data_IF_585827326983
#
_entry.id   IF_585827326983
#
_cell.length_a   1.000
_cell.length_b   1.000
_cell.length_c   1.000
_cell.angle_alpha   90.00
_cell.angle_beta   90.00
_cell.angle_gamma   90.00
#
_symmetry.space_group_name_H-M   'P 1'
#
loop_
_entity.id
_entity.type
_entity.pdbx_description
1 polymer ?
#
# COMPACT_ATOMS: atom_id res chain seq x y z
N UNK A 1 22.72 0.89 -9.00
CA UNK A 1 22.05 0.50 -7.98
C UNK A 1 20.90 -0.20 -8.20
N UNK A 2 20.62 -2.06 -7.39
CA UNK A 2 19.73 -2.54 -7.68
C UNK A 2 18.80 -2.59 -7.18
N UNK A 3 17.76 -3.05 -8.20
CA UNK A 3 16.12 -2.49 -7.77
C UNK A 3 15.97 -2.82 -6.22
N UNK A 4 16.31 -4.18 -6.02
CA UNK A 4 16.27 -5.02 -4.77
C UNK A 4 16.96 -4.11 -3.54
N UNK A 5 17.63 -3.43 -3.72
CA UNK A 5 18.25 -2.73 -2.58
C UNK A 5 17.10 -1.38 -2.13
N UNK A 6 16.49 -1.13 -3.44
CA UNK A 6 15.29 -0.26 -3.18
C UNK A 6 13.97 -0.38 -2.71
N UNK A 7 13.90 -1.46 -2.86
CA UNK A 7 12.68 -2.01 -2.53
C UNK A 7 13.09 -2.66 -0.75
N UNK A 8 14.35 -3.29 -0.67
CA UNK A 8 14.79 -3.05 1.07
C UNK A 8 14.73 -2.01 1.89
N UNK A 9 15.16 -0.83 1.18
CA UNK A 9 15.51 0.31 1.95
C UNK A 9 13.77 0.89 1.96
N UNK A 10 12.94 0.93 0.98
CA UNK A 10 11.99 1.72 1.50
C UNK A 10 11.03 0.78 2.39
N UNK A 11 11.21 -0.49 2.07
CA UNK A 11 10.85 -1.64 3.52
C UNK A 11 11.05 -1.38 5.00
N UNK A 12 12.25 -1.61 4.89
CA UNK A 12 12.77 -1.10 6.32
C UNK A 12 12.72 0.44 6.76
N UNK A 13 12.39 0.95 5.82
CA UNK A 13 11.81 2.83 6.53
C UNK A 13 10.34 2.26 6.85
N UNK A 14 9.87 1.75 6.29
CA UNK A 14 7.36 1.29 6.69
C UNK A 14 7.94 -0.13 7.47
N UNK A 15 9.10 -0.54 8.43
CA UNK A 15 9.00 -1.48 9.31
C UNK A 15 8.75 -2.71 8.88
N UNK A 16 9.19 -2.85 7.37
CA UNK A 16 8.99 -4.44 7.24
C UNK A 16 10.22 -5.26 7.03
N UNK A 17 9.73 -6.08 7.74
CA UNK A 17 11.23 -7.11 7.14
C UNK A 17 11.03 -8.01 6.13
N UNK A 18 12.29 -7.92 5.18
CA UNK A 18 12.36 -8.12 3.73
C UNK A 18 13.57 -9.06 3.75
N UNK A 19 13.34 -10.14 3.85
CA UNK A 19 14.63 -11.14 3.23
C UNK A 19 14.15 -12.24 1.96
N UNK A 20 15.38 -12.13 1.58
CA UNK A 20 15.66 -13.38 0.53
C UNK A 20 15.73 -15.13 0.78
N UNK A 21 14.66 -15.40 1.16
CA UNK A 21 15.35 -17.23 1.94
C UNK A 21 15.02 -18.40 1.22
N UNK A 22 15.85 -19.21 1.06
CA UNK A 22 16.12 -20.30 0.72
C UNK A 22 15.30 -21.39 0.60
N UNK A 23 14.73 -21.57 -0.34
CA UNK A 23 13.42 -22.53 0.15
C UNK A 23 12.98 -23.47 0.80
N UNK A 24 14.04 -24.45 0.68
CA UNK A 24 14.62 -26.19 1.59
C UNK A 24 14.37 -25.66 3.06
N UNK A 25 15.00 -24.44 3.60
CA UNK A 25 15.01 -23.97 5.32
C UNK A 25 13.63 -23.75 5.09
N UNK A 26 13.00 -22.86 4.40
CA UNK A 26 11.98 -22.01 4.99
C UNK A 26 10.80 -23.35 5.17
N UNK A 27 10.92 -24.45 3.71
CA UNK A 27 10.23 -25.10 3.81
C UNK A 27 10.27 -26.22 4.80
N UNK A 28 11.13 -26.56 5.62
CA UNK A 28 11.74 -26.98 6.64
C UNK A 28 11.10 -26.42 7.90
N UNK A 29 11.05 -25.07 7.97
CA UNK A 29 10.67 -24.12 9.10
C UNK A 29 9.08 -23.86 9.01
N UNK A 30 8.14 -23.93 7.90
CA UNK A 30 7.20 -24.02 7.69
C UNK A 30 6.65 -24.95 7.96
N UNK A 31 6.80 -26.55 8.10
CA UNK A 31 5.84 -27.43 8.55
C UNK A 31 5.35 -27.86 9.42
N UNK A 32 5.95 -27.33 10.94
CA UNK A 32 5.86 -26.99 12.47
C UNK A 32 5.06 -26.38 12.44
N UNK A 33 4.37 -25.23 11.51
CA UNK A 33 3.76 -23.82 11.92
C UNK A 33 2.56 -23.57 11.14
N UNK A 34 1.69 -22.98 11.77
CA UNK A 34 0.15 -22.66 11.12
C UNK A 34 0.25 -22.51 9.34
N UNK A 35 1.92 -22.25 8.97
CA UNK A 35 2.35 -21.77 7.78
C UNK A 35 2.19 -22.93 5.97
N UNK A 36 1.74 -24.00 7.22
CA UNK A 36 2.02 -25.55 5.96
C UNK A 36 1.57 -24.70 4.77
N UNK A 37 0.51 -24.92 4.47
CA UNK A 37 -0.45 -24.26 2.95
C UNK A 37 0.67 -23.31 2.27
N UNK A 38 1.98 -22.43 2.45
CA UNK A 38 2.44 -21.72 1.94
C UNK A 38 3.65 -22.34 1.19
N UNK A 39 3.58 -23.54 1.68
CA UNK A 39 4.96 -24.62 1.11
C UNK A 39 4.95 -25.08 -0.45
N UNK A 40 3.55 -24.94 -0.56
CA UNK A 40 3.54 -24.87 -2.25
C UNK A 40 4.11 -23.80 -3.18
N UNK A 41 3.73 -22.74 -2.60
CA UNK A 41 4.54 -21.31 -3.34
C UNK A 41 5.76 -21.44 -3.10
N UNK A 42 6.26 -22.03 -2.61
CA UNK A 42 8.16 -21.50 -2.55
C UNK A 42 8.93 -22.47 -3.61
N UNK A 43 8.45 -22.13 -4.81
CA UNK A 43 9.58 -22.50 -6.13
C UNK A 43 10.09 -21.61 -6.61
N UNK A 44 11.32 -21.41 -7.12
CA UNK A 44 12.11 -21.04 -7.80
C UNK A 44 12.73 -19.57 -6.81
N UNK A 45 13.42 -18.74 -7.48
CA UNK A 45 13.99 -17.66 -6.18
C UNK A 45 12.60 -17.08 -5.49
N UNK A 46 12.60 -16.99 -4.11
CA UNK A 46 11.87 -16.36 -3.40
C UNK A 46 11.97 -15.30 -2.19
N UNK A 47 11.20 -14.33 -2.10
CA UNK A 47 12.10 -13.30 -0.88
C UNK A 47 10.32 -13.18 0.28
N UNK A 48 10.71 -13.37 1.16
CA UNK A 48 9.77 -13.12 2.20
C UNK A 48 9.47 -12.14 3.05
N UNK A 49 8.43 -11.24 2.86
CA UNK A 49 8.24 -9.88 3.61
C UNK A 49 7.11 -10.12 4.62
N UNK A 50 7.72 -9.73 5.83
CA UNK A 50 7.02 -10.14 7.13
C UNK A 50 7.11 -8.73 7.55
N UNK A 51 5.09 -7.79 8.04
CA UNK A 51 5.07 -6.77 8.64
C UNK A 51 3.79 -7.13 9.58
N UNK A 52 3.83 -5.89 10.46
CA UNK A 52 2.59 -5.98 11.34
C UNK A 52 1.33 -5.27 10.74
N UNK A 53 1.85 -4.68 9.60
CA UNK A 53 0.42 -4.05 8.76
C UNK A 53 0.84 -4.24 7.45
N UNK A 54 -0.69 -5.90 7.03
CA UNK A 54 -0.31 -6.39 5.47
C UNK A 54 -0.93 -5.64 4.31
N UNK A 55 -1.41 -4.26 4.90
CA UNK A 55 -2.12 -3.76 3.75
C UNK A 55 -0.71 -2.52 3.20
N UNK A 56 0.79 -2.01 4.28
CA UNK A 56 1.23 -1.56 3.66
C UNK A 56 2.25 -2.46 3.14
N UNK A 57 2.85 -3.70 3.23
CA UNK A 57 3.53 -4.49 2.82
C UNK A 57 3.01 -4.72 1.39
N UNK A 58 1.64 -5.05 1.27
CA UNK A 58 0.86 -5.43 0.31
C UNK A 58 0.82 -4.01 -1.17
N UNK A 59 0.74 -2.54 -0.43
CA UNK A 59 0.77 -1.28 -1.53
C UNK A 59 2.50 -1.02 -1.77
N UNK A 60 3.41 -1.51 -1.02
CA UNK A 60 4.49 -1.41 -1.62
C UNK A 60 5.03 -2.27 -2.62
N UNK A 61 4.61 -3.82 -2.34
CA UNK A 61 4.95 -4.92 -3.37
C UNK A 61 4.32 -5.03 -4.35
N UNK A 62 3.21 -4.56 -4.37
CA UNK A 62 2.24 -3.90 -5.75
C UNK A 62 2.59 -2.81 -6.59
N UNK A 63 2.98 -1.74 -6.19
CA UNK A 63 4.03 -0.95 -6.24
C UNK A 63 4.75 -1.22 -7.20
N UNK A 64 6.05 -1.75 -7.09
CA UNK A 64 7.28 -2.43 -7.93
C UNK A 64 6.55 -3.27 -9.13
N UNK A 65 5.69 -4.22 -8.00
CA UNK A 65 5.33 -5.36 -9.18
C UNK A 65 4.57 -4.80 -10.73
N UNK A 66 3.79 -3.56 -10.19
CA UNK A 66 3.58 -2.48 -11.82
C UNK A 66 4.41 -1.67 -12.40
N UNK A 67 5.70 -0.74 -11.45
CA UNK A 67 6.60 -0.70 -12.42
C UNK A 67 7.67 -1.07 -13.15
N UNK A 68 7.24 -2.31 -13.26
CA UNK A 68 7.83 -3.22 -14.44
C UNK A 68 9.46 -4.07 -14.07
N UNK A 69 8.99 -4.24 -12.45
CA UNK A 69 10.09 -4.77 -11.88
C UNK A 69 9.90 -6.47 -12.25
N UNK A 70 11.03 -7.39 -12.59
CA UNK A 70 11.04 -8.29 -12.49
C UNK A 70 10.04 -8.90 -11.24
N UNK A 71 10.03 -8.35 -10.11
CA UNK A 71 8.98 -8.95 -9.15
C UNK A 71 7.41 -9.82 -9.48
N UNK A 72 7.55 -10.78 -9.52
CA UNK A 72 6.11 -11.40 -9.21
C UNK A 72 5.50 -11.79 -7.96
N UNK A 73 4.30 -11.02 -7.89
CA UNK A 73 3.74 -11.24 -6.41
C UNK A 73 2.99 -13.03 -6.12
N UNK A 74 3.88 -13.54 -5.45
CA UNK A 74 2.98 -15.38 -5.96
C UNK A 74 2.00 -15.74 -4.77
N UNK A 75 1.89 -15.60 -3.61
CA UNK A 75 1.23 -15.46 -2.60
C UNK A 75 1.47 -14.29 -1.45
N UNK A 76 0.25 -14.09 -0.35
CA UNK A 76 0.21 -13.80 1.07
C UNK A 76 -0.32 -14.70 1.76
N UNK A 77 0.25 -14.17 2.89
CA UNK A 77 -0.82 -14.86 4.37
C UNK A 77 -1.42 -13.67 5.29
N UNK A 78 -2.50 -14.18 5.33
CA UNK A 78 -3.22 -12.74 6.44
C UNK A 78 -4.01 -13.76 7.54
N UNK A 79 -4.48 -13.58 8.68
CA UNK A 79 -5.57 -14.09 9.28
C UNK A 79 -5.91 -15.11 9.28
N UNK A 80 -5.14 -16.78 9.24
CA UNK A 80 -5.05 -17.45 8.68
C UNK A 80 -5.43 -18.21 7.63
N UNK A 81 -5.38 -17.33 6.77
CA UNK A 81 -5.73 -17.68 5.11
C UNK A 81 -4.38 -17.28 4.23
N UNK A 82 -4.59 -18.21 3.46
CA UNK A 82 -3.69 -18.24 1.90
C UNK A 82 -4.29 -16.72 0.97
N UNK A 83 -3.55 -16.20 0.72
CA UNK A 83 -4.18 -14.98 -0.26
C UNK A 83 -3.46 -15.71 -1.86
N UNK A 84 -4.18 -15.64 -2.38
CA UNK A 84 -3.50 -15.34 -3.77
C UNK A 84 -2.94 -14.24 -4.27
N UNK A 85 -1.99 -13.69 -5.57
CA UNK A 85 -1.52 -12.81 -6.19
C UNK A 85 -2.53 -11.35 -6.39
N UNK A 86 -4.00 -12.31 -7.01
CA UNK A 86 -4.80 -11.19 -7.30
C UNK A 86 -5.43 -10.75 -6.20
N UNK A 87 -5.79 -11.62 -4.90
CA UNK A 87 -6.07 -11.40 -3.60
C UNK A 87 -5.48 -9.73 -2.76
N UNK A 88 -4.23 -9.94 -3.27
CA UNK A 88 -2.62 -9.46 -2.46
C UNK A 88 -3.43 -7.90 -3.72
N UNK A 89 -2.99 -8.12 -4.48
CA UNK A 89 -3.60 -6.72 -5.46
C UNK A 89 -4.52 -5.98 -4.76
N UNK A 90 -5.71 -7.04 -4.79
CA UNK A 90 -6.74 -6.27 -3.93
C UNK A 90 -6.81 -5.68 -2.64
N UNK A 91 -6.19 -5.94 -1.62
CA UNK A 91 -5.40 -5.36 -0.40
C UNK A 91 -4.89 -4.53 -0.85
N UNK A 92 -4.16 -4.40 -1.61
CA UNK A 92 -3.23 -2.88 -1.82
C UNK A 92 -3.86 -2.26 -1.94
N UNK A 93 -5.06 -2.18 -2.86
CA UNK A 93 -6.03 -0.63 -2.82
C UNK A 93 -6.73 -0.22 -1.93
N UNK A 94 -6.52 -1.51 -0.50
CA UNK A 94 -7.49 -0.72 0.89
C UNK A 94 -7.06 0.25 1.08
N UNK A 95 -7.39 1.45 1.90
CA UNK A 95 -6.88 2.37 2.52
C UNK A 95 -5.76 1.81 3.70
N UNK A 96 -4.80 2.42 4.03
CA UNK A 96 -3.82 1.88 5.27
C UNK A 96 -4.75 2.45 6.47
N UNK A 97 -4.31 1.57 8.07
CA UNK A 97 -5.22 1.98 9.10
C UNK A 97 -5.39 3.86 9.49
N UNK A 98 -3.98 4.31 9.25
CA UNK A 98 -4.12 5.89 8.83
C UNK A 98 -4.70 6.75 8.48
N UNK A 99 -5.11 6.11 6.85
CA UNK A 99 -5.16 6.35 6.20
C UNK A 99 -7.04 6.36 6.13
N UNK A 100 -7.22 5.46 6.97
CA UNK A 100 -8.78 4.87 7.23
C UNK A 100 -9.14 5.93 8.14
N UNK A 101 -8.64 5.99 9.10
CA UNK A 101 -8.72 6.86 10.44
C UNK A 101 -8.56 8.54 9.37
N UNK A 102 -7.97 9.28 9.22
CA UNK A 102 -8.09 9.89 8.46
C UNK A 102 -9.17 10.55 7.47
N UNK A 103 -9.47 9.50 6.73
CA UNK A 103 -11.37 9.66 5.95
C UNK A 103 -11.98 9.72 6.73
N UNK A 104 -12.21 9.05 7.83
CA UNK A 104 -13.24 9.06 9.11
C UNK A 104 -13.47 10.17 9.29
N UNK A 105 -12.21 11.08 9.91
CA UNK A 105 -12.28 12.19 10.26
C UNK A 105 -12.59 13.03 9.29
N UNK A 106 -12.15 13.22 8.02
CA UNK A 106 -12.58 13.70 6.96
C UNK A 106 -14.06 13.83 6.33
N UNK A 107 -14.98 13.27 6.64
CA UNK A 107 -16.03 12.56 6.29
C UNK A 107 -16.85 13.44 7.46
N UNK A 108 -16.22 13.52 8.54
CA UNK A 108 -17.05 14.12 9.98
C UNK A 108 -16.87 15.69 9.70
N UNK A 109 -15.34 16.26 9.04
CA UNK A 109 -15.45 17.45 8.88
C UNK A 109 -16.08 17.98 7.55
N UNK A 110 -16.45 17.25 6.70
CA UNK A 110 -16.96 17.55 5.26
C UNK A 110 -17.63 18.53 5.33
N UNK A 111 -19.27 18.19 6.09
CA UNK A 111 -20.29 19.35 6.19
C UNK A 111 -19.98 20.43 6.76
N UNK A 112 -18.96 20.80 7.88
CA UNK A 112 -18.85 21.97 8.40
C UNK A 112 -17.76 23.00 7.11
N UNK A 113 -16.89 21.89 6.51
CA UNK A 113 -16.27 22.60 5.09
C UNK A 113 -16.97 22.98 4.44
N UNK A 114 -17.80 22.13 3.79
CA UNK A 114 -18.81 22.08 2.84
C UNK A 114 -19.66 23.98 3.60
N UNK A 115 -20.26 24.15 4.55
CA UNK A 115 -20.98 24.96 5.38
C UNK A 115 -20.25 26.25 4.43
N UNK A 116 -18.96 25.97 4.93
CA UNK A 116 -17.91 27.34 4.91
C UNK A 116 -17.82 27.98 3.25
N UNK A 117 -17.49 27.10 2.87
CA UNK A 117 -17.31 26.98 1.27
C UNK A 117 -18.30 27.66 0.98
N UNK A 118 -19.50 27.39 1.09
CA UNK A 118 -21.06 28.10 0.49
C UNK A 118 -20.44 29.88 1.04
N UNK A 119 -20.55 29.25 2.49
CA UNK A 119 -20.83 31.13 2.82
C UNK A 119 -19.52 32.27 1.98
N UNK A 120 -17.81 30.96 1.68
CA UNK A 120 -16.53 32.30 0.88
C UNK A 120 -17.25 32.38 -0.59
N UNK A 121 -17.93 31.49 -1.00
CA UNK A 121 -17.95 31.53 -2.37
C UNK A 121 -18.09 33.02 -2.99
N UNK A 122 -19.10 33.58 -2.62
CA UNK A 122 -19.57 35.16 -2.93
C UNK A 122 -17.96 35.60 -3.06
N UNK A 123 -17.26 35.83 -1.96
CA UNK A 123 -16.00 36.56 -2.12
C UNK A 123 -14.89 36.19 -2.58
N UNK A 124 -14.63 34.76 -3.37
CA UNK A 124 -14.24 34.14 -4.06
C UNK A 124 -14.13 34.05 -5.60
N UNK A 125 -15.41 34.05 -5.63
CA UNK A 125 -16.09 34.52 -6.98
C UNK A 125 -15.37 35.51 -7.70
N UNK A 126 -15.76 36.62 -7.06
CA UNK A 126 -15.49 37.93 -6.98
C UNK A 126 -14.00 38.16 -7.40
N UNK A 127 -13.43 37.73 -6.61
CA UNK A 127 -11.62 37.76 -6.64
C UNK A 127 -11.07 37.34 -7.68
N UNK A 128 -11.65 35.94 -8.28
CA UNK A 128 -11.04 34.82 -9.54
C UNK A 128 -11.52 36.27 -10.30
N UNK A 129 -12.92 36.54 -11.30
CA UNK A 129 -13.18 37.62 -11.94
C UNK A 129 -12.65 38.95 -12.10
N UNK A 130 -11.76 39.69 -10.98
CA UNK A 130 -11.15 40.93 -10.95
C UNK A 130 -9.75 40.06 -11.20
N UNK A 131 -9.50 39.45 -11.02
CA UNK A 131 -7.80 38.71 -11.64
C UNK A 131 -7.71 38.21 -12.94
N UNK A 132 -8.95 37.73 -13.39
CA UNK A 132 -9.64 37.61 -14.82
C UNK A 132 -8.84 38.32 -16.05
N UNK A 133 -10.06 39.35 -15.59
CA UNK A 133 -9.88 40.83 -15.78
C UNK A 133 -8.97 41.70 -16.05
N UNK A 134 -8.15 41.52 -15.39
CA UNK A 134 -6.41 42.02 -14.74
C UNK A 134 -5.90 41.43 -15.93
N UNK A 135 -5.62 40.02 -16.31
CA UNK A 135 -4.66 39.20 -17.23
C UNK A 135 -5.17 39.65 -18.36
N UNK A 136 -6.39 40.04 -18.82
CA UNK A 136 -6.95 40.31 -20.18
C UNK A 136 -6.60 41.78 -20.55
N UNK A 137 -6.59 42.63 -19.78
CA UNK A 137 -6.23 44.27 -19.87
C UNK A 137 -4.49 43.84 -19.97
#
# INVERSE_FOLDING_TARGET
>A
MNELDKIRDEMRKSGIFFKVTKNRITKIALKDTKYKELEKFFSGPTAAAISSDPIMSAKILAKYAKSGSKLKLVAGYMDGKVLGAEDVAKIATLPTLDEARAKIIGILSTPAQKFLSILLAPGSKIAILAHEKSKKS
#
